data_IF_565914466020
#
_entry.id   IF_565914466020
#
_cell.length_a   1.000
_cell.length_b   1.000
_cell.length_c   1.000
_cell.angle_alpha   90.00
_cell.angle_beta   90.00
_cell.angle_gamma   90.00
#
_symmetry.space_group_name_H-M   'P 1'
#
loop_
_entity.id
_entity.type
_entity.pdbx_description
1 polymer ?
#
# COMPACT_ATOMS: atom_id res chain seq x y z
N UNK A 1 3.77 0.24 2.35
CA UNK A 1 3.30 -1.30 2.05
C UNK A 1 2.51 -1.32 1.06
N UNK A 2 2.45 -1.68 0.40
CA UNK A 2 1.28 -2.24 -0.09
C UNK A 2 1.06 -3.78 -1.06
N UNK A 3 -0.09 -4.00 -0.64
CA UNK A 3 -0.52 -5.73 -1.14
C UNK A 3 -2.19 -5.67 -1.27
N UNK A 4 -2.11 -6.79 -1.85
CA UNK A 4 -3.50 -7.32 -2.52
C UNK A 4 -3.99 -8.12 -1.57
N UNK A 5 -5.12 -8.65 -1.30
CA UNK A 5 -6.16 -9.72 -0.62
C UNK A 5 -7.16 -10.35 -1.65
N UNK A 6 -6.70 -11.89 -1.77
CA UNK A 6 -7.17 -12.35 -2.63
C UNK A 6 -8.50 -12.17 -2.61
N UNK A 7 -9.64 -12.68 -3.63
CA UNK A 7 -10.98 -12.10 -3.57
C UNK A 7 -11.85 -13.21 -3.11
N UNK A 8 -11.44 -14.60 -3.31
CA UNK A 8 -12.07 -16.11 -3.01
C UNK A 8 -11.33 -16.31 -1.17
N UNK A 9 -11.69 -16.36 -0.10
CA UNK A 9 -11.28 -16.92 0.83
C UNK A 9 -11.94 -18.23 0.97
N UNK A 10 -10.63 -18.95 1.60
CA UNK A 10 -10.79 -20.82 1.97
C UNK A 10 -10.82 -21.00 3.27
N UNK A 11 -11.26 -22.13 3.43
CA UNK A 11 -11.13 -22.50 4.78
C UNK A 11 -10.08 -23.45 4.81
N UNK A 12 -9.60 -24.22 3.62
CA UNK A 12 -8.54 -25.08 3.14
C UNK A 12 -7.50 -24.12 2.40
N UNK A 13 -5.99 -24.80 2.53
CA UNK A 13 -5.27 -24.23 1.82
C UNK A 13 -4.93 -24.51 0.37
N UNK A 14 -4.95 -24.11 -0.48
CA UNK A 14 -4.71 -24.25 -2.02
C UNK A 14 -3.97 -23.43 -2.81
N UNK A 15 -3.70 -23.93 -3.93
CA UNK A 15 -2.41 -22.87 -4.77
C UNK A 15 -2.78 -22.26 -5.24
N UNK A 16 -4.11 -22.38 -5.67
CA UNK A 16 -5.06 -21.85 -6.80
C UNK A 16 -5.62 -20.37 -6.16
N UNK A 17 -5.23 -20.17 -4.72
CA UNK A 17 -5.73 -18.87 -3.66
C UNK A 17 -4.67 -18.17 -3.56
N UNK A 18 -3.55 -18.46 -4.82
CA UNK A 18 -2.27 -17.17 -5.02
C UNK A 18 -2.33 -17.09 -6.45
N UNK A 19 -3.57 -17.87 -6.84
CA UNK A 19 -3.01 -17.26 -8.63
C UNK A 19 -3.44 -15.63 -8.75
N UNK A 20 -3.20 -15.71 -10.02
CA UNK A 20 -3.48 -13.94 -10.51
C UNK A 20 -4.88 -13.56 -10.33
N UNK A 21 -5.55 -14.20 -11.06
CA UNK A 21 -7.40 -14.33 -11.26
C UNK A 21 -7.96 -13.98 -9.44
N UNK A 22 -7.45 -14.28 -8.37
CA UNK A 22 -7.66 -13.90 -7.48
C UNK A 22 -7.59 -12.48 -6.85
N UNK A 23 -6.94 -11.58 -7.54
CA UNK A 23 -6.37 -10.24 -7.02
C UNK A 23 -7.25 -9.55 -8.32
N UNK A 24 -7.26 -8.54 -7.74
CA UNK A 24 -7.96 -7.67 -9.02
C UNK A 24 -7.01 -6.40 -9.24
N UNK A 25 -6.97 -5.87 -9.77
CA UNK A 25 -5.50 -4.61 -11.00
C UNK A 25 -5.57 -3.70 -10.11
N UNK A 26 -6.87 -3.19 -9.25
CA UNK A 26 -7.58 -1.54 -8.70
C UNK A 26 -7.43 -1.93 -6.98
N UNK A 27 -7.57 -3.29 -6.61
CA UNK A 27 -7.94 -3.47 -5.20
C UNK A 27 -6.99 -3.86 -4.16
N UNK A 28 -6.08 -2.26 -4.12
CA UNK A 28 -4.84 -2.21 -3.39
C UNK A 28 -4.95 -1.81 -1.90
N UNK A 29 -4.42 -2.26 -1.21
CA UNK A 29 -4.18 -1.48 0.01
C UNK A 29 -2.96 -1.24 0.88
N UNK A 30 -2.89 0.18 0.43
CA UNK A 30 -1.90 0.58 1.47
C UNK A 30 -1.84 0.78 2.87
N UNK A 31 -0.67 0.21 3.65
CA UNK A 31 -0.39 0.27 5.36
C UNK A 31 0.87 1.10 4.98
N UNK A 32 1.24 2.13 6.00
CA UNK A 32 2.44 2.41 6.48
C UNK A 32 2.87 2.03 8.18
N UNK A 33 4.20 2.38 8.38
CA UNK A 33 4.45 2.54 9.95
C UNK A 33 3.95 3.68 10.66
N UNK A 34 3.48 2.79 11.46
CA UNK A 34 2.59 4.23 12.56
C UNK A 34 3.82 5.10 13.62
N UNK A 35 4.76 4.40 13.61
CA UNK A 35 6.23 4.97 14.40
C UNK A 35 7.39 4.92 13.15
N UNK A 36 7.44 5.74 12.22
CA UNK A 36 8.45 6.06 11.31
C UNK A 36 9.93 6.21 12.15
N UNK A 37 10.90 4.93 11.47
CA UNK A 37 12.15 5.64 12.48
C UNK A 37 13.21 6.83 11.82
N UNK A 38 12.89 7.17 10.49
CA UNK A 38 13.34 8.03 9.57
C UNK A 38 12.08 8.95 8.89
N UNK A 39 12.00 10.45 8.91
CA UNK A 39 11.26 11.46 8.30
C UNK A 39 11.33 11.21 7.07
N UNK A 40 10.17 11.22 6.61
CA UNK A 40 9.64 10.96 4.97
C UNK A 40 9.25 12.95 4.39
N UNK A 41 10.30 13.34 3.71
CA UNK A 41 9.64 14.50 3.58
C UNK A 41 8.60 14.35 2.60
N UNK A 42 7.49 15.63 2.31
CA UNK A 42 6.48 15.41 1.60
C UNK A 42 6.85 16.17 -0.18
N UNK A 43 6.49 15.52 -0.90
CA UNK A 43 6.88 15.29 -2.36
C UNK A 43 6.92 16.80 -3.39
N UNK A 44 5.82 17.75 -2.35
CA UNK A 44 6.34 18.70 -2.51
C UNK A 44 6.51 20.09 -2.20
N UNK A 45 7.57 20.75 -2.08
CA UNK A 45 7.81 21.53 -1.37
C UNK A 45 7.56 23.22 -0.96
N UNK A 46 7.18 23.56 -0.44
CA UNK A 46 6.60 25.50 -0.67
C UNK A 46 5.58 25.58 -0.80
N UNK A 47 4.81 27.67 -0.36
CA UNK A 47 3.70 27.25 -0.40
C UNK A 47 2.67 27.21 -2.11
N UNK A 48 1.80 26.79 -2.10
CA UNK A 48 1.30 26.59 -3.53
C UNK A 48 -0.09 26.89 -3.08
N UNK A 49 -1.02 27.85 -4.39
CA UNK A 49 -2.65 27.52 -4.17
C UNK A 49 -3.00 27.41 -5.58
N UNK A 50 -4.21 26.86 -5.21
CA UNK A 50 -4.98 26.82 -6.75
C UNK A 50 -6.58 26.73 -6.05
N UNK A 51 -7.59 26.95 -6.88
CA UNK A 51 -8.99 26.60 -7.35
C UNK A 51 -9.35 25.59 -7.44
N UNK A 52 -10.57 25.15 -6.29
CA UNK A 52 -11.07 24.00 -6.19
C UNK A 52 -12.00 23.50 -7.71
N UNK A 53 -11.63 22.05 -8.39
CA UNK A 53 -12.32 22.38 -9.63
C UNK A 53 -13.76 22.12 -8.72
N UNK A 54 -14.34 21.53 -7.85
CA UNK A 54 -15.72 21.20 -7.81
C UNK A 54 -16.31 22.52 -7.27
N UNK A 55 -16.19 23.83 -7.20
CA UNK A 55 -16.22 24.50 -6.29
C UNK A 55 -15.31 25.90 -6.75
N UNK A 56 -15.41 26.78 -7.76
CA UNK A 56 -14.71 27.91 -8.10
C UNK A 56 -14.53 28.86 -7.59
N UNK A 57 -15.66 28.97 -6.05
CA UNK A 57 -15.50 29.93 -5.20
C UNK A 57 -14.48 29.72 -4.06
N UNK A 58 -14.03 28.77 -4.22
CA UNK A 58 -13.10 27.92 -2.95
C UNK A 58 -11.71 28.04 -3.44
N UNK A 59 -10.24 28.36 -2.95
CA UNK A 59 -9.33 28.28 -3.20
C UNK A 59 -8.66 27.54 -1.82
N UNK A 60 -7.94 26.54 -2.08
CA UNK A 60 -6.80 25.73 -1.54
C UNK A 60 -5.16 26.21 -1.36
N UNK A 61 -4.99 26.23 -0.47
CA UNK A 61 -3.68 26.55 0.03
C UNK A 61 -3.07 24.77 0.29
N UNK A 62 -2.09 24.82 -0.05
CA UNK A 62 -1.18 23.75 0.07
C UNK A 62 0.32 23.70 0.68
N UNK A 63 1.18 24.00 1.98
CA UNK A 63 2.26 24.43 2.03
C UNK A 63 2.89 23.33 3.15
N UNK A 64 3.91 23.51 2.75
CA UNK A 64 5.32 22.46 3.61
C UNK A 64 5.87 23.24 4.46
N UNK A 65 6.10 22.46 5.58
CA UNK A 65 6.78 22.89 6.68
C UNK A 65 8.29 23.16 6.37
N UNK A 66 8.96 24.09 6.13
CA UNK A 66 10.42 24.13 5.57
C UNK A 66 11.23 23.29 6.98
N UNK A 67 10.70 23.64 8.07
CA UNK A 67 11.46 22.96 9.06
C UNK A 67 11.60 21.47 9.26
N UNK A 68 9.82 21.06 8.98
CA UNK A 68 9.75 19.43 9.36
C UNK A 68 9.27 19.29 7.83
N UNK A 69 9.78 18.68 6.58
CA UNK A 69 9.35 18.06 5.74
C UNK A 69 8.85 17.30 5.67
N UNK A 70 8.30 16.56 6.53
CA UNK A 70 7.39 15.28 6.45
C UNK A 70 5.84 16.27 6.81
N UNK A 71 5.76 17.49 7.32
CA UNK A 71 4.72 17.84 7.55
C UNK A 71 3.95 18.82 6.39
N UNK A 72 2.95 18.34 5.84
CA UNK A 72 1.94 19.25 5.20
C UNK A 72 0.86 19.73 5.57
N UNK A 73 0.50 21.20 5.33
CA UNK A 73 -0.46 21.91 5.27
C UNK A 73 -1.41 22.07 4.08
N UNK A 74 -3.08 21.64 4.88
CA UNK A 74 -3.92 22.07 3.54
C UNK A 74 -5.12 22.60 3.94
N UNK A 75 -5.07 24.11 3.23
CA UNK A 75 -5.97 25.09 3.92
C UNK A 75 -7.28 25.17 2.66
N UNK A 76 -8.41 25.83 3.01
CA UNK A 76 -9.76 25.93 2.14
C UNK A 76 -10.26 27.28 2.57
N UNK A 77 -9.95 27.97 1.73
CA UNK A 77 -10.70 29.17 1.96
C UNK A 77 -11.64 29.83 0.68
N UNK A 78 -12.09 31.07 1.36
CA UNK A 78 -12.97 32.21 0.28
C UNK A 78 -11.92 32.42 -0.78
N UNK A 79 -11.85 32.45 -2.09
CA UNK A 79 -11.19 33.25 -3.29
C UNK A 79 -11.12 34.68 -2.98
N UNK A 80 -12.11 35.00 -2.51
CA UNK A 80 -12.51 36.58 -2.52
C UNK A 80 -12.19 37.01 -0.99
N UNK A 81 -11.99 36.23 0.05
CA UNK A 81 -12.08 36.76 1.18
C UNK A 81 -11.38 35.77 2.23
N UNK A 82 -9.74 35.29 1.84
CA UNK A 82 -8.65 34.36 2.51
C UNK A 82 -8.86 34.36 3.91
N UNK A 83 -9.71 35.24 4.39
CA UNK A 83 -9.77 35.10 6.11
C UNK A 83 -11.31 34.52 6.93
N UNK A 84 -12.08 33.85 5.26
CA UNK A 84 -12.92 32.99 6.22
C UNK A 84 -12.37 31.64 5.62
N UNK A 85 -11.61 30.63 6.72
CA UNK A 85 -11.11 29.33 6.14
C UNK A 85 -12.10 28.38 6.80
N UNK A 86 -12.82 27.56 5.45
CA UNK A 86 -13.63 26.57 5.74
C UNK A 86 -13.31 25.68 6.31
N UNK A 87 -11.74 24.91 6.01
CA UNK A 87 -11.37 23.36 6.11
C UNK A 87 -9.50 23.84 6.49
N UNK A 88 -9.08 23.17 7.49
CA UNK A 88 -7.59 23.04 7.81
C UNK A 88 -7.33 21.81 8.27
N UNK A 89 -6.04 21.10 7.47
CA UNK A 89 -6.08 19.86 7.93
C UNK A 89 -4.32 19.68 8.03
N UNK A 90 -3.99 19.30 8.80
CA UNK A 90 -2.20 19.11 8.86
C UNK A 90 -2.13 17.16 8.81
N UNK A 91 -1.09 17.46 7.95
CA UNK A 91 -0.70 15.98 7.50
C UNK A 91 0.87 15.65 7.57
N UNK A 92 1.14 14.30 8.27
CA UNK A 92 2.88 13.51 8.17
C UNK A 92 2.70 12.94 6.83
N UNK A 93 3.65 13.32 6.42
CA UNK A 93 3.95 12.00 5.10
C UNK A 93 4.51 10.64 5.57
N UNK A 94 4.02 9.55 5.68
CA UNK A 94 5.10 8.90 6.14
C UNK A 94 5.26 7.71 4.71
N UNK A 95 5.29 8.29 3.41
CA UNK A 95 6.72 7.40 2.05
C UNK A 95 5.59 7.81 0.93
N UNK A 96 6.32 8.02 -0.16
CA UNK A 96 6.06 8.32 -1.15
C UNK A 96 6.63 7.49 -2.16
N UNK A 97 5.65 7.11 -2.97
CA UNK A 97 6.87 6.73 -4.48
C UNK A 97 5.60 6.72 -5.92
N UNK A 98 6.49 6.21 -6.62
CA UNK A 98 6.24 6.79 -8.35
C UNK A 98 6.08 5.91 -9.01
N UNK A 99 5.01 6.00 -10.20
CA UNK A 99 4.31 5.18 -10.84
C UNK A 99 4.73 5.38 -11.83
N UNK A 100 4.78 4.32 -13.06
CA UNK A 100 5.30 4.65 -14.11
C UNK A 100 4.39 5.59 -15.29
N UNK A 101 4.75 6.62 -15.79
CA UNK A 101 3.47 7.42 -15.84
C UNK A 101 3.99 9.01 -14.99
N UNK A 102 4.52 8.80 -14.09
CA UNK A 102 5.42 9.84 -13.54
C UNK A 102 4.24 10.67 -12.54
N UNK A 103 3.17 9.94 -11.90
CA UNK A 103 2.44 10.00 -10.94
C UNK A 103 2.89 9.56 -10.04
N UNK A 104 3.48 10.40 -8.22
CA UNK A 104 3.80 10.45 -7.20
C UNK A 104 2.45 10.36 -6.22
N UNK A 105 2.01 9.01 -5.96
CA UNK A 105 1.68 8.78 -4.50
C UNK A 105 1.95 9.12 -3.50
N UNK A 106 1.43 9.52 -2.27
CA UNK A 106 2.20 10.45 -0.98
C UNK A 106 1.00 9.31 -0.17
N UNK A 107 1.32 8.78 0.67
CA UNK A 107 0.43 8.44 2.28
C UNK A 107 0.65 9.04 3.32
N UNK A 108 0.03 9.41 3.65
CA UNK A 108 -0.04 10.38 4.66
C UNK A 108 -0.94 9.87 5.62
N UNK A 109 -0.38 10.49 7.14
CA UNK A 109 -1.39 10.42 8.21
C UNK A 109 -1.88 11.77 8.70
N UNK A 110 -3.47 11.90 9.32
CA UNK A 110 -3.87 13.11 9.79
C UNK A 110 -2.70 13.44 11.34
N UNK A 111 -3.11 14.41 11.56
CA UNK A 111 -2.24 14.84 12.62
C UNK A 111 -3.50 15.66 14.03
N UNK A 112 -4.46 15.53 13.26
CA UNK A 112 -5.49 16.51 13.71
C UNK A 112 -6.58 14.88 14.61
N UNK A 113 -6.79 14.18 13.45
CA UNK A 113 -7.45 12.96 13.66
C UNK A 113 -6.91 11.60 13.74
N UNK A 114 -7.77 10.62 14.21
CA UNK A 114 -7.07 9.39 13.56
C UNK A 114 -7.44 8.97 12.19
N UNK A 115 -6.28 8.48 11.26
CA UNK A 115 -6.61 8.43 10.12
C UNK A 115 -5.76 8.57 9.07
N UNK A 116 -5.81 8.26 7.87
CA UNK A 116 -4.92 7.84 6.77
C UNK A 116 -5.49 8.35 5.79
N UNK A 117 -4.78 9.19 4.28
CA UNK A 117 -5.16 9.50 3.37
C UNK A 117 -3.92 9.45 2.48
N UNK A 118 -5.03 9.22 1.09
CA UNK A 118 -3.67 8.91 0.67
C UNK A 118 -3.81 10.27 -0.97
N UNK A 119 -2.59 10.93 -0.74
CA UNK A 119 -2.63 11.81 -2.43
C UNK A 119 -1.66 11.44 -3.37
N UNK A 120 -2.51 11.42 -4.88
CA UNK A 120 -2.09 11.17 -6.02
C UNK A 120 -1.51 12.81 -6.40
N UNK A 121 -0.24 12.89 -6.99
CA UNK A 121 -0.08 14.24 -8.01
C UNK A 121 1.35 14.23 -8.88
N UNK A 122 1.32 15.06 -9.32
CA UNK A 122 2.15 15.10 -10.87
C UNK A 122 2.71 17.31 -10.38
N UNK A 123 4.11 16.80 -10.50
CA UNK A 123 4.82 18.07 -10.31
C UNK A 123 5.34 18.31 -11.58
N UNK A 124 5.55 19.36 -12.02
CA UNK A 124 5.42 19.79 -13.28
C UNK A 124 6.43 21.08 -13.15
N UNK A 125 6.90 21.47 -14.45
CA UNK A 125 7.94 22.51 -14.86
C UNK A 125 8.80 22.86 -13.48
N UNK A 126 9.65 22.25 -13.06
CA UNK A 126 10.42 21.93 -11.82
C UNK A 126 10.04 22.58 -10.54
N UNK A 127 8.79 22.28 -10.34
CA UNK A 127 8.12 22.29 -9.30
C UNK A 127 7.62 23.79 -9.16
N UNK A 128 7.28 24.24 -10.18
CA UNK A 128 6.49 25.84 -10.41
C UNK A 128 4.92 25.59 -10.05
N UNK A 129 4.32 24.08 -10.81
CA UNK A 129 2.66 24.07 -10.75
C UNK A 129 2.85 22.13 -10.78
N UNK A 130 1.97 21.92 -10.12
CA UNK A 130 1.58 20.56 -9.10
C UNK A 130 -0.45 20.22 -9.64
N UNK A 131 0.25 19.41 -9.96
CA UNK A 131 -1.79 18.80 -9.87
C UNK A 131 -1.87 17.44 -8.60
N UNK A 132 -2.40 17.85 -7.47
CA UNK A 132 -3.03 17.19 -6.68
C UNK A 132 -4.31 16.55 -6.47
N UNK A 133 -4.67 15.14 -6.29
CA UNK A 133 -6.03 14.46 -6.12
C UNK A 133 -5.49 13.70 -4.72
N UNK A 134 -7.49 13.73 -3.79
CA UNK A 134 -7.45 13.21 -3.06
C UNK A 134 -7.20 11.66 -3.95
N UNK A 135 -6.58 10.53 -3.24
CA UNK A 135 -7.12 9.26 -3.68
C UNK A 135 -7.29 8.42 -2.84
N UNK A 136 -8.20 8.63 -1.85
CA UNK A 136 -9.06 7.96 -0.46
C UNK A 136 -7.92 7.25 0.52
N UNK A 137 -8.43 6.48 1.15
CA UNK A 137 -7.63 5.87 2.73
C UNK A 137 -6.54 5.26 2.22
N UNK A 138 -6.43 3.90 0.83
CA UNK A 138 -5.77 3.20 0.95
C UNK A 138 -4.83 3.46 -0.65
N UNK A 139 -4.28 4.13 -1.38
CA UNK A 139 -4.17 4.96 -2.38
C UNK A 139 -4.54 4.06 -3.97
N UNK A 140 -6.26 4.92 -4.08
CA UNK A 140 -7.04 3.69 -5.15
C UNK A 140 -6.13 4.49 -6.28
N UNK A 141 -5.94 3.68 -7.18
CA UNK A 141 -5.49 3.64 -8.67
C UNK A 141 -6.45 3.73 -9.72
N UNK A 142 -5.92 4.42 -10.84
CA UNK A 142 -6.82 4.41 -12.01
C UNK A 142 -7.19 6.09 -12.24
N UNK A 143 -7.12 6.53 -11.81
CA UNK A 143 -6.91 8.46 -11.63
C UNK A 143 -6.04 9.00 -12.27
N UNK A 144 -6.11 9.95 -13.68
CA UNK A 144 -4.76 10.67 -13.69
C UNK A 144 -5.33 11.78 -13.17
N UNK A 145 -4.34 12.78 -12.08
CA UNK A 145 -4.21 14.09 -11.73
C UNK A 145 -4.28 15.23 -11.96
N UNK A 146 -3.26 15.06 -13.63
CA UNK A 146 -3.95 16.15 -14.74
C UNK A 146 -5.07 16.15 -15.06
N UNK A 147 -6.34 15.26 -14.80
CA UNK A 147 -7.54 15.31 -15.35
C UNK A 147 -8.68 15.64 -14.77
N UNK A 148 -8.19 14.72 -12.65
CA UNK A 148 -9.12 15.27 -12.43
C UNK A 148 -8.94 15.56 -10.71
N UNK A 149 -7.45 15.77 -10.79
CA UNK A 149 -6.73 16.93 -9.76
C UNK A 149 -7.10 18.24 -9.69
N UNK A 150 -6.58 18.81 -8.55
CA UNK A 150 -6.66 20.17 -8.74
C UNK A 150 -5.53 20.49 -9.05
N UNK A 151 -4.84 21.86 -9.87
CA UNK A 151 -3.82 22.02 -10.15
C UNK A 151 -3.93 23.60 -9.38
N UNK A 152 -2.25 23.40 -8.87
CA UNK A 152 -1.70 24.13 -7.83
C UNK A 152 -0.69 24.91 -8.67
N UNK A 153 -0.51 26.21 -8.20
CA UNK A 153 1.11 27.40 -8.44
C UNK A 153 1.98 26.99 -7.52
N UNK A 154 2.64 27.45 -7.60
CA UNK A 154 4.05 27.83 -6.22
C UNK A 154 3.86 29.47 -6.14
N UNK A 155 3.65 30.20 -5.04
CA UNK A 155 4.02 31.49 -4.67
C UNK A 155 5.29 31.48 -3.86
N UNK A 156 6.27 30.32 -2.74
CA UNK A 156 7.15 30.58 -2.55
C UNK A 156 7.85 29.13 -2.42
N UNK A 157 9.01 29.25 -2.33
CA UNK A 157 9.83 28.52 -1.94
C UNK A 157 10.46 28.09 -0.58
N UNK A 158 10.51 26.68 -0.32
CA UNK A 158 11.24 27.22 0.91
C UNK A 158 12.64 27.86 1.16
N UNK A 159 13.52 28.43 1.86
CA UNK A 159 14.59 28.21 1.66
C UNK A 159 15.71 27.30 1.26
N UNK A 160 16.75 27.64 0.46
CA UNK A 160 17.53 26.14 0.74
C UNK A 160 18.45 26.43 2.44
N UNK A 161 18.03 25.56 3.16
CA UNK A 161 18.50 25.80 4.72
C UNK A 161 19.56 24.21 4.67
N UNK A 162 20.30 24.17 3.49
CA UNK A 162 21.37 23.03 3.57
C UNK A 162 21.11 21.19 3.92
N UNK A 163 19.73 21.47 3.59
CA UNK A 163 19.05 20.09 3.92
C UNK A 163 19.24 19.22 2.54
N UNK A 164 20.42 18.95 2.38
CA UNK A 164 20.52 18.16 1.27
C UNK A 164 19.66 16.77 1.80
N UNK A 165 18.23 17.02 1.70
CA UNK A 165 17.51 15.54 2.13
C UNK A 165 17.10 14.98 0.31
N UNK A 166 18.92 13.71 0.81
CA UNK A 166 18.68 13.07 -0.61
C UNK A 166 17.34 11.96 -0.81
N UNK A 167 16.47 12.34 -1.65
CA UNK A 167 15.41 11.71 -2.16
C UNK A 167 15.55 10.23 -2.48
N UNK A 168 16.82 9.67 -2.20
CA UNK A 168 17.23 8.25 -2.21
C UNK A 168 17.47 7.66 -0.94
N UNK A 169 16.96 6.91 -0.55
CA UNK A 169 17.03 6.39 0.43
C UNK A 169 18.56 5.97 0.71
N UNK A 170 19.71 6.26 1.63
CA UNK A 170 20.61 6.22 1.81
C UNK A 170 20.62 4.31 2.47
N UNK A 171 20.32 3.29 1.99
CA UNK A 171 20.97 1.97 2.78
C UNK A 171 21.98 2.53 2.66
N UNK A 172 23.02 1.92 3.60
CA UNK A 172 24.52 1.62 3.62
C UNK A 172 24.65 0.64 2.64
N UNK A 173 24.67 1.15 1.49
CA UNK A 173 26.25 0.32 0.18
C UNK A 173 27.00 0.39 0.42
N UNK A 174 27.42 -1.34 1.61
CA UNK A 174 28.46 -1.95 2.17
C UNK A 174 28.45 -2.28 0.32
N UNK A 175 29.61 -2.13 -0.45
CA UNK A 175 30.15 -2.01 -1.53
C UNK A 175 30.27 -4.11 -1.54
N UNK A 176 29.69 -4.91 -2.39
CA UNK A 176 30.41 -6.34 -2.38
C UNK A 176 31.92 -6.02 -2.73
N UNK A 177 32.40 -6.09 -1.83
CA UNK A 177 33.86 -6.50 -2.16
C UNK A 177 33.81 -8.09 -2.92
N UNK A 178 34.78 -8.19 -3.50
CA UNK A 178 34.90 -9.23 -4.09
C UNK A 178 35.39 -10.20 -3.63
N UNK A 179 35.12 -11.11 -2.37
CA UNK A 179 35.56 -11.94 -1.94
C UNK A 179 34.77 -13.23 -2.20
N UNK A 180 35.04 -13.93 -3.44
CA UNK A 180 35.09 -15.13 -3.11
C UNK A 180 35.52 -16.35 -2.09
N UNK A 181 34.33 -16.34 -1.72
CA UNK A 181 34.11 -17.43 -0.98
C UNK A 181 32.98 -18.56 -1.12
N UNK A 182 33.61 -19.74 -0.46
CA UNK A 182 33.34 -21.28 -1.12
C UNK A 182 32.22 -21.15 -0.82
N UNK A 183 31.05 -22.28 -1.32
CA UNK A 183 30.52 -23.48 -1.09
C UNK A 183 29.09 -22.85 0.15
N UNK A 184 28.10 -21.85 -0.23
CA UNK A 184 27.03 -21.78 0.81
C UNK A 184 26.10 -23.07 1.04
N UNK A 185 26.53 -23.88 2.19
CA UNK A 185 25.40 -25.15 2.17
C UNK A 185 24.24 -24.09 2.67
N UNK A 186 22.69 -24.96 2.30
CA UNK A 186 21.71 -24.55 3.11
C UNK A 186 21.57 -24.81 4.42
N UNK A 187 21.29 -24.05 5.40
CA UNK A 187 20.70 -24.48 6.75
C UNK A 187 19.61 -25.06 6.98
N UNK A 188 20.22 -26.83 7.38
CA UNK A 188 19.03 -27.27 7.48
C UNK A 188 17.20 -26.61 8.60
N UNK A 189 16.51 -26.75 7.67
CA UNK A 189 15.49 -26.31 8.73
C UNK A 189 15.18 -24.35 8.78
N UNK A 190 15.43 -24.01 7.42
CA UNK A 190 14.04 -22.64 7.27
C UNK A 190 12.79 -22.94 6.66
N UNK A 191 11.93 -22.73 7.74
CA UNK A 191 10.30 -22.47 7.43
C UNK A 191 9.63 -22.17 6.08
N UNK A 192 10.50 -21.28 5.17
CA UNK A 192 9.92 -20.67 4.01
C UNK A 192 10.75 -20.72 3.22
N UNK A 193 11.58 -21.87 2.95
CA UNK A 193 11.79 -22.35 1.48
C UNK A 193 11.03 -23.56 1.14
N UNK A 194 10.36 -22.98 0.15
CA UNK A 194 9.69 -24.09 -0.96
C UNK A 194 10.64 -24.85 -1.34
N UNK A 195 10.78 -26.32 -1.05
CA UNK A 195 11.16 -27.33 -1.55
C UNK A 195 10.66 -27.26 -2.95
N UNK A 196 11.48 -27.03 -4.13
CA UNK A 196 11.51 -27.70 -5.39
C UNK A 196 11.65 -28.86 -5.59
N UNK A 197 10.28 -29.97 -5.05
CA UNK A 197 10.34 -31.41 -5.65
C UNK A 197 10.91 -31.67 -7.39
N UNK A 198 11.99 -32.02 -7.19
CA UNK A 198 12.65 -32.04 -8.80
C UNK A 198 12.03 -33.90 -8.88
N UNK A 199 11.29 -33.50 -9.98
CA UNK A 199 10.75 -34.56 -10.85
C UNK A 199 11.65 -35.25 -11.12
N UNK A 200 12.66 -36.22 -11.38
CA UNK A 200 13.29 -37.11 -12.00
C UNK A 200 13.47 -38.06 -11.20
N UNK A 201 12.80 -39.03 -11.54
CA UNK A 201 13.56 -40.41 -11.38
C UNK A 201 12.11 -41.79 -11.74
N UNK A 202 12.65 -41.51 -12.88
CA UNK A 202 11.26 -42.88 -13.86
C UNK A 202 12.09 -44.44 -13.43
N UNK A 203 11.83 -45.09 -12.42
CA UNK A 203 12.10 -46.09 -12.37
C UNK A 203 10.88 -47.24 -11.42
N UNK A 204 9.88 -47.76 -12.25
CA UNK A 204 9.20 -49.05 -12.34
C UNK A 204 9.87 -50.03 -11.00
N UNK A 205 9.43 -50.33 -9.80
CA UNK A 205 8.88 -51.53 -9.44
C UNK A 205 7.92 -51.56 -8.53
N UNK A 206 6.77 -52.27 -8.54
CA UNK A 206 6.17 -53.19 -7.85
C UNK A 206 6.29 -52.71 -6.17
N UNK A 207 4.33 -52.38 -5.76
CA UNK A 207 4.07 -52.94 -4.76
C UNK A 207 2.57 -53.09 -4.73
N UNK A 208 1.68 -54.01 -5.09
CA UNK A 208 0.21 -54.50 -4.34
C UNK A 208 -0.39 -53.34 -3.79
N UNK A 209 -1.54 -53.16 -4.04
CA UNK A 209 -2.77 -52.51 -3.40
C UNK A 209 -2.91 -53.34 -1.68
N UNK A 210 -3.47 -53.00 -0.76
CA UNK A 210 -4.89 -53.26 -0.04
C UNK A 210 -6.10 -52.85 -0.26
N UNK A 211 -6.94 -53.51 -1.22
CA UNK A 211 -8.57 -53.54 -0.75
C UNK A 211 -8.99 -53.41 0.75
N UNK A 212 -9.64 -52.51 1.46
CA UNK A 212 -10.83 -52.99 1.62
C UNK A 212 -11.72 -51.82 2.00
N UNK A 213 -13.26 -52.46 1.71
CA UNK A 213 -14.22 -52.93 1.76
C UNK A 213 -14.66 -52.62 2.92
N UNK A 214 -15.92 -51.20 3.49
CA UNK A 214 -17.06 -51.53 4.62
C UNK A 214 -17.17 -50.14 4.61
N UNK A 215 -18.85 -49.63 4.28
CA UNK A 215 -20.34 -50.35 4.54
C UNK A 215 -21.20 -48.98 4.50
N UNK A 216 -21.98 -49.58 3.66
CA UNK A 216 -23.58 -48.10 3.99
C UNK A 216 -23.95 -47.78 5.11
N UNK A 217 -24.26 -46.83 5.61
CA UNK A 217 -25.72 -47.01 6.41
C UNK A 217 -26.70 -45.47 6.02
N UNK A 218 -27.86 -45.70 5.43
CA UNK A 218 -28.98 -44.78 5.21
C UNK A 218 -29.73 -44.85 6.24
N UNK A 219 -30.10 -43.76 6.89
CA UNK A 219 -31.67 -43.63 7.89
C UNK A 219 -31.68 -42.37 7.69
N UNK A 220 -33.33 -42.17 7.06
CA UNK A 220 -34.25 -41.60 6.56
C UNK A 220 -35.01 -40.86 8.17
N UNK A 221 -35.22 -39.67 7.32
CA UNK A 221 -36.90 -38.95 8.57
C UNK A 221 -36.31 -38.16 9.47
N UNK A 222 -37.48 -36.76 9.37
CA UNK A 222 -37.65 -35.98 9.73
C UNK A 222 -38.54 -35.72 11.11
N UNK A 223 -39.25 -34.76 11.65
CA UNK A 223 -38.25 -33.46 12.21
C UNK A 223 -39.07 -33.09 13.27
N UNK A 224 -38.45 -32.09 14.12
CA UNK A 224 -39.51 -31.08 15.25
C UNK A 224 -38.84 -30.00 15.78
N UNK A 225 -39.38 -28.99 15.90
CA UNK A 225 -39.62 -28.28 16.93
C UNK A 225 -38.44 -26.97 17.53
N UNK A 226 -38.24 -25.78 17.77
CA UNK A 226 -37.57 -24.57 18.16
C UNK A 226 -38.08 -24.63 19.49
N UNK A 227 -37.98 -23.94 20.69
CA UNK A 227 -36.72 -22.81 20.51
C UNK A 227 -35.76 -22.53 21.73
N UNK A 228 -35.35 -21.73 21.54
CA UNK A 228 -34.20 -20.78 22.14
C UNK A 228 -33.02 -21.54 22.72
N UNK A 229 -32.01 -21.21 22.67
CA UNK A 229 -31.16 -21.03 23.92
C UNK A 229 -29.73 -19.87 23.49
N UNK A 230 -29.02 -19.12 23.96
CA UNK A 230 -27.94 -18.80 23.91
C UNK A 230 -26.76 -19.16 23.63
N UNK A 231 -25.99 -19.34 22.50
CA UNK A 231 -24.52 -19.86 22.75
C UNK A 231 -23.97 -19.03 21.65
N UNK A 232 -23.71 -17.44 21.59
CA UNK A 232 -22.63 -16.78 19.97
C UNK A 232 -21.21 -17.76 20.78
N UNK A 233 -20.71 -18.41 19.97
CA UNK A 233 -19.49 -19.46 19.78
C UNK A 233 -19.03 -18.57 18.45
N UNK A 234 -18.24 -17.48 18.82
CA UNK A 234 -17.05 -17.08 18.13
C UNK A 234 -16.44 -18.12 17.63
N UNK A 235 -17.30 -19.22 16.62
CA UNK A 235 -15.83 -19.91 15.95
C UNK A 235 -15.05 -18.80 14.99
N UNK A 236 -13.83 -18.72 15.77
CA UNK A 236 -12.21 -18.23 15.00
C UNK A 236 -12.26 -19.37 14.23
N UNK A 237 -13.03 -19.20 13.03
CA UNK A 237 -12.90 -20.09 11.55
C UNK A 237 -11.21 -19.28 10.88
N UNK A 238 -10.70 -20.27 10.92
CA UNK A 238 -9.07 -19.91 10.20
C UNK A 238 -9.43 -19.96 8.86
N UNK A 239 -9.59 -18.89 8.16
CA UNK A 239 -10.13 -18.36 6.63
C UNK A 239 -8.59 -18.01 6.35
N UNK A 240 -7.80 -18.82 5.12
CA UNK A 240 -7.13 -18.84 4.73
C UNK A 240 -6.46 -17.89 3.81
N UNK A 241 -5.96 -16.77 3.54
CA UNK A 241 -6.38 -16.27 2.04
C UNK A 241 -4.61 -15.64 1.93
N UNK A 242 -4.88 -15.97 0.57
CA UNK A 242 -3.31 -15.46 0.29
C UNK A 242 -3.07 -13.93 0.08
N UNK A 243 -1.34 -13.49 0.58
CA UNK A 243 -1.76 -12.34 0.54
C UNK A 243 -0.18 -11.78 -0.37
N UNK A 244 -0.81 -11.16 -1.42
CA UNK A 244 0.21 -10.59 -2.85
C UNK A 244 0.87 -9.62 -2.07
N UNK A 245 2.41 -9.65 -1.92
CA UNK A 245 2.82 -8.34 -1.16
C UNK A 245 3.97 -7.84 -2.47
N UNK A 246 3.44 -7.54 -3.44
CA UNK A 246 4.60 -6.68 -4.65
C UNK A 246 4.81 -5.24 -4.52
N UNK A 247 5.64 -4.59 -4.62
CA UNK A 247 6.31 -3.64 -4.22
C UNK A 247 6.42 -3.17 -3.14
N UNK A 248 7.80 -3.33 -2.18
CA UNK A 248 8.73 -2.04 -2.29
C UNK A 248 9.70 -1.38 -3.28
N UNK A 249 8.62 -0.65 -3.74
CA UNK A 249 9.22 0.03 -5.58
C UNK A 249 10.58 0.49 -4.39
N UNK A 250 11.33 0.55 -4.43
CA UNK A 250 13.34 1.03 -4.39
C UNK A 250 13.81 0.99 -5.83
N UNK A 251 13.45 2.26 -6.13
CA UNK A 251 14.18 2.27 -8.00
C UNK A 251 15.72 1.80 -7.63
N UNK A 252 15.82 0.88 -8.12
CA UNK A 252 17.29 0.44 -8.81
C UNK A 252 17.39 0.90 -10.29
N UNK A 253 17.45 2.10 -10.95
CA UNK A 253 17.63 3.07 -12.20
C UNK A 253 19.02 3.04 -12.22
N UNK A 254 19.24 2.68 -13.28
CA UNK A 254 20.71 2.27 -14.54
C UNK A 254 21.07 3.34 -14.58
#
# INVERSE_FOLDING_TARGET
MEFQIGSQPSHLYSDTLCHDLQFSDDAWTTQGRLKPTQMFPCPITGDYTGILPENPTFCAKVASDCNNPDVMFYTVSNCANKSQIYEEREYRCLGSWQEPGGVTFTYTQRREMEGFHCFSGKVLQGGKEAYIKEAGHSCSRGEDPLIYGMRITRHATCPDIGLSVSNRPRYPTIAPEEQDDPYYSPVPNDPYWYQKENDEDLNEKNRKSPTRSTKETEHNLAPFTSPNCMSLFVLCASLFFCWRRIRCSINDSM
#
